data_IF_124659697795
#
_entry.id   IF_124659697795
#
_cell.length_a   1.000
_cell.length_b   1.000
_cell.length_c   1.000
_cell.angle_alpha   90.00
_cell.angle_beta   90.00
_cell.angle_gamma   90.00
#
_symmetry.space_group_name_H-M   'P 1'
#
loop_
_entity.id
_entity.type
_entity.pdbx_description
1 polymer ?
#
# COMPACT_ATOMS: atom_id res chain seq x y z
N UNK A 1 4.74 -8.36 -21.49
CA UNK A 1 5.50 -8.03 -20.39
C UNK A 1 4.95 -8.32 -19.07
N UNK A 2 5.14 -9.29 -17.89
CA UNK A 2 4.26 -9.43 -16.88
C UNK A 2 3.99 -8.23 -16.18
N UNK A 3 3.10 -8.02 -16.09
CA UNK A 3 2.26 -6.15 -15.69
C UNK A 3 2.63 -5.60 -14.30
N UNK A 4 3.53 -4.80 -14.05
CA UNK A 4 3.67 -4.56 -12.36
C UNK A 4 2.51 -4.89 -11.41
N UNK A 5 3.02 -5.38 -10.46
CA UNK A 5 2.26 -5.26 -9.06
C UNK A 5 2.54 -4.44 -8.17
N UNK A 6 1.88 -3.59 -7.37
CA UNK A 6 2.15 -2.81 -6.15
C UNK A 6 1.44 -2.77 -5.03
N UNK A 7 1.95 -2.95 -4.16
CA UNK A 7 1.59 -3.20 -2.87
C UNK A 7 2.19 -1.66 -1.73
N UNK A 8 0.45 -1.37 -1.33
CA UNK A 8 0.73 0.13 -0.80
C UNK A 8 0.14 -0.93 0.83
N UNK A 9 1.27 -0.43 1.45
CA UNK A 9 1.21 -1.13 3.02
C UNK A 9 0.89 0.40 3.95
N UNK A 10 -0.24 0.63 4.61
CA UNK A 10 -0.27 1.60 5.20
C UNK A 10 -0.83 1.35 6.59
N UNK A 11 -0.02 1.86 8.11
CA UNK A 11 0.45 1.52 9.07
C UNK A 11 0.62 3.05 9.57
N UNK A 12 -0.30 3.40 10.65
CA UNK A 12 0.05 4.66 11.65
C UNK A 12 0.73 5.81 11.09
N UNK A 13 -0.11 6.11 9.89
CA UNK A 13 -0.15 6.99 9.01
C UNK A 13 1.89 7.44 8.42
N UNK A 14 2.05 6.01 7.79
CA UNK A 14 3.25 5.87 7.08
C UNK A 14 2.60 4.98 5.96
N UNK A 15 2.58 5.34 4.26
CA UNK A 15 2.66 4.17 3.64
C UNK A 15 3.79 3.37 2.99
N UNK A 16 3.88 2.58 2.92
CA UNK A 16 5.03 1.65 2.16
C UNK A 16 4.32 1.37 0.75
N UNK A 17 4.62 1.40 -0.38
CA UNK A 17 4.71 1.56 -1.70
C UNK A 17 5.65 0.46 -2.29
N UNK A 18 5.60 -0.91 -1.55
CA UNK A 18 6.05 -1.56 -2.40
C UNK A 18 6.04 -2.43 -3.69
N UNK A 19 6.92 -2.40 -4.74
CA UNK A 19 7.03 -3.32 -5.96
C UNK A 19 7.25 -4.73 -5.94
N UNK A 20 6.32 -5.58 -6.26
CA UNK A 20 6.59 -6.84 -6.40
C UNK A 20 6.98 -7.59 -7.93
N UNK A 21 8.08 -7.55 -7.80
CA UNK A 21 8.89 -8.10 -9.02
C UNK A 21 7.94 -9.11 -9.76
N UNK A 22 7.65 -8.78 -10.99
CA UNK A 22 6.40 -10.03 -11.29
C UNK A 22 7.30 -11.46 -12.44
N UNK A 23 8.64 -11.17 -12.26
CA UNK A 23 9.60 -12.05 -12.79
C UNK A 23 9.59 -13.28 -11.91
N UNK A 24 8.73 -14.27 -12.76
CA UNK A 24 8.51 -15.50 -13.05
C UNK A 24 8.76 -16.77 -11.48
N UNK A 25 7.85 -16.80 -10.69
CA UNK A 25 7.54 -17.85 -10.14
C UNK A 25 8.59 -18.25 -9.08
N UNK A 26 9.60 -17.73 -9.29
CA UNK A 26 10.58 -18.12 -7.43
C UNK A 26 9.35 -17.01 -6.40
N UNK A 27 8.71 -18.18 -5.61
CA UNK A 27 9.04 -17.17 -4.28
C UNK A 27 10.13 -17.75 -3.85
N UNK A 28 10.61 -16.46 -3.42
CA UNK A 28 11.79 -15.68 -2.83
C UNK A 28 12.11 -14.23 -3.07
N UNK A 29 12.11 -13.41 -3.98
CA UNK A 29 12.37 -12.58 -4.35
C UNK A 29 11.41 -11.27 -3.17
N UNK A 30 11.90 -10.52 -2.09
CA UNK A 30 11.12 -9.71 -1.35
C UNK A 30 11.05 -8.55 -2.31
N UNK A 31 9.27 -7.98 -2.00
CA UNK A 31 9.01 -6.65 -2.66
C UNK A 31 10.02 -5.73 -1.88
N UNK A 32 9.94 -4.89 -3.39
CA UNK A 32 10.94 -3.75 -3.24
C UNK A 32 10.43 -2.57 -2.54
N UNK A 33 10.93 -2.09 -1.68
CA UNK A 33 9.96 -0.28 -0.93
C UNK A 33 10.76 0.19 -2.49
N UNK A 34 9.58 0.32 -3.36
CA UNK A 34 9.89 1.93 -4.23
C UNK A 34 9.91 3.03 -3.52
N UNK A 35 8.89 3.53 -2.19
CA UNK A 35 8.49 4.46 -1.83
C UNK A 35 8.12 4.83 -0.46
N UNK A 36 8.52 5.07 0.47
CA UNK A 36 7.65 5.42 1.53
C UNK A 36 7.44 6.43 1.77
N UNK A 37 6.03 6.83 1.83
CA UNK A 37 5.27 8.09 2.50
C UNK A 37 5.19 8.18 3.80
N UNK A 38 5.93 9.33 4.62
CA UNK A 38 5.45 9.37 6.05
C UNK A 38 4.21 10.82 5.98
N UNK A 39 3.82 10.81 6.73
CA UNK A 39 3.22 11.82 7.42
C UNK A 39 3.88 13.19 7.46
N UNK A 40 4.64 13.97 6.42
CA UNK A 40 5.77 15.11 7.52
C UNK A 40 4.98 15.92 8.19
N UNK A 41 3.77 16.07 8.29
CA UNK A 41 2.93 16.93 8.96
C UNK A 41 2.46 16.31 10.63
N UNK A 42 2.92 15.03 10.60
CA UNK A 42 2.31 14.57 12.14
C UNK A 42 4.00 14.40 13.23
N UNK A 43 3.86 15.40 13.72
CA UNK A 43 4.85 15.15 14.55
C UNK A 43 4.59 13.73 15.21
N UNK A 44 5.62 13.01 15.58
CA UNK A 44 5.46 12.18 16.22
C UNK A 44 5.35 12.04 17.67
N UNK A 45 4.37 12.28 17.73
CA UNK A 45 3.49 12.38 19.47
C UNK A 45 2.95 10.75 20.32
N UNK A 46 4.05 10.83 20.90
CA UNK A 46 4.15 9.06 21.29
C UNK A 46 3.34 8.95 22.09
N UNK A 47 1.81 8.41 21.58
CA UNK A 47 0.91 8.09 23.13
C UNK A 47 -0.47 8.01 22.71
N UNK A 48 -0.45 9.32 21.66
CA UNK A 48 -1.46 9.51 20.90
C UNK A 48 -2.17 9.21 19.63
N UNK A 49 -3.22 8.79 19.41
CA UNK A 49 -4.35 7.84 18.61
C UNK A 49 -4.04 8.88 16.92
N UNK A 50 -4.01 9.07 16.31
CA UNK A 50 -4.04 9.87 15.53
C UNK A 50 -5.68 10.29 15.00
N UNK A 51 -5.93 11.44 15.11
CA UNK A 51 -7.52 12.18 14.55
C UNK A 51 -7.88 11.79 13.68
N UNK A 52 -8.91 11.76 13.84
CA UNK A 52 -9.78 11.52 11.58
C UNK A 52 -9.42 12.17 10.72
N UNK A 53 -9.07 13.68 10.98
CA UNK A 53 -8.72 14.48 10.30
C UNK A 53 -7.20 14.44 9.65
N UNK A 54 -6.15 13.71 10.67
CA UNK A 54 -4.99 13.44 10.22
C UNK A 54 -4.86 12.50 9.62
N UNK A 55 -6.02 11.04 9.76
CA UNK A 55 -6.35 9.54 8.89
C UNK A 55 -6.71 10.39 7.57
N UNK A 56 -7.21 11.48 7.06
CA UNK A 56 -7.99 11.84 6.32
C UNK A 56 -6.55 12.66 4.85
N UNK A 57 -6.21 13.51 5.94
CA UNK A 57 -4.98 14.54 5.28
C UNK A 57 -4.40 13.04 4.61
N UNK A 58 -3.59 12.51 5.85
CA UNK A 58 -2.98 11.26 5.11
C UNK A 58 -3.46 10.17 3.99
N UNK A 59 -4.77 10.03 4.25
CA UNK A 59 -5.35 9.52 2.92
C UNK A 59 -5.09 10.08 1.42
N UNK A 60 -5.67 11.66 1.29
CA UNK A 60 -5.39 12.07 0.21
C UNK A 60 -3.79 12.34 -0.22
N UNK A 61 -2.86 12.51 0.76
CA UNK A 61 -1.19 12.22 -0.02
C UNK A 61 -1.20 11.13 -0.19
N UNK A 62 -1.39 9.88 -0.18
CA UNK A 62 -1.46 8.33 -0.77
C UNK A 62 -1.61 8.52 -2.00
N UNK A 63 -3.22 8.97 -2.12
CA UNK A 63 -3.87 9.13 -2.75
C UNK A 63 -3.64 9.65 -3.89
N UNK A 64 -2.79 11.13 -3.68
CA UNK A 64 -3.01 12.44 -4.80
C UNK A 64 -1.06 11.29 -5.18
N UNK A 65 -0.32 10.48 -4.68
CA UNK A 65 0.95 9.87 -4.91
C UNK A 65 0.18 9.02 -6.16
N UNK A 66 -0.28 8.18 -5.69
CA UNK A 66 -1.09 6.95 -6.63
C UNK A 66 -1.51 7.67 -7.81
N UNK A 67 -2.31 8.26 -7.94
CA UNK A 67 -2.54 9.39 -8.75
C UNK A 67 -1.32 9.59 -10.02
N UNK A 68 -0.27 10.14 -9.31
CA UNK A 68 0.37 10.27 -10.44
C UNK A 68 1.72 9.07 -10.50
N UNK A 69 1.07 7.63 -9.80
CA UNK A 69 1.74 6.76 -10.37
C UNK A 69 0.85 6.13 -11.54
N UNK A 70 -0.32 6.40 -11.08
CA UNK A 70 -1.38 5.54 -11.97
C UNK A 70 -0.97 6.29 -13.86
N UNK A 71 -0.88 7.78 -13.83
CA UNK A 71 -0.74 8.23 -14.74
C UNK A 71 0.44 8.45 -15.19
N UNK A 72 1.60 8.08 -14.89
CA UNK A 72 2.89 7.55 -15.19
C UNK A 72 2.62 5.66 -15.76
N UNK A 73 1.90 4.93 -15.26
CA UNK A 73 1.94 3.55 -16.22
C UNK A 73 2.71 3.05 -15.15
N UNK A 74 3.13 3.46 -13.94
CA UNK A 74 3.76 2.44 -13.31
C UNK A 74 3.05 0.91 -12.58
N UNK A 75 1.93 1.35 -12.50
CA UNK A 75 1.56 -0.53 -12.25
C UNK A 75 0.12 -0.59 -12.78
N UNK A 76 -0.32 -2.03 -12.79
CA UNK A 76 -1.51 -1.93 -13.37
C UNK A 76 -2.39 -3.17 -12.23
N UNK A 77 -1.76 -3.39 -11.56
CA UNK A 77 -2.29 -3.88 -10.27
C UNK A 77 -1.87 -3.70 -8.76
N UNK A 78 -2.86 -3.20 -8.36
CA UNK A 78 -2.44 -2.00 -7.08
C UNK A 78 -3.09 -2.89 -5.79
N UNK A 79 -2.43 -3.49 -4.82
CA UNK A 79 -2.83 -3.89 -3.76
C UNK A 79 -2.66 -3.00 -2.39
N UNK A 80 -4.07 -2.59 -1.52
CA UNK A 80 -3.69 -1.55 -0.65
C UNK A 80 -4.30 -2.23 0.81
N UNK A 81 -3.26 -2.09 1.43
CA UNK A 81 -3.23 -2.96 2.60
C UNK A 81 -3.10 -2.00 4.12
N UNK A 82 -4.29 -1.86 5.10
CA UNK A 82 -4.33 -0.40 5.64
C UNK A 82 -5.10 -1.54 7.03
N UNK A 83 -4.70 -0.36 7.95
CA UNK A 83 -5.60 -0.64 9.40
C UNK A 83 -7.29 -0.26 8.80
N UNK A 84 -8.26 -0.68 9.48
CA UNK A 84 -9.53 -1.08 8.87
C UNK A 84 -9.96 0.84 9.49
N UNK A 85 -9.25 1.51 10.30
CA UNK A 85 -10.00 2.66 10.38
C UNK A 85 -9.37 3.42 9.35
N UNK A 86 -8.30 3.54 8.94
CA UNK A 86 -7.63 3.97 7.98
C UNK A 86 -8.08 3.97 6.03
N UNK A 87 -8.45 2.31 6.12
CA UNK A 87 -9.19 1.81 5.20
C UNK A 87 -9.97 2.38 4.72
N UNK A 88 -11.24 2.87 5.54
CA UNK A 88 -12.59 3.30 5.39
C UNK A 88 -12.26 4.86 4.38
N UNK A 89 -11.21 5.74 5.53
CA UNK A 89 -10.70 6.73 4.37
C UNK A 89 -9.96 6.96 3.51
N UNK A 90 -9.50 5.79 3.33
CA UNK A 90 -8.74 5.65 2.02
C UNK A 90 -9.71 5.41 0.82
N UNK A 91 -10.53 4.28 0.97
CA UNK A 91 -11.33 3.96 0.62
C UNK A 91 -12.15 4.90 -0.39
N UNK A 92 -13.01 5.88 0.67
CA UNK A 92 -13.56 6.63 0.21
C UNK A 92 -12.91 8.44 -0.63
N UNK A 93 -11.33 8.28 -0.54
CA UNK A 93 -11.01 9.18 -1.02
C UNK A 93 -10.28 8.70 -2.41
N UNK A 94 -9.86 7.36 -2.44
CA UNK A 94 -9.75 6.95 -3.99
C UNK A 94 -10.85 6.96 -4.62
N UNK A 95 -12.19 6.37 -4.37
CA UNK A 95 -13.49 6.11 -4.99
C UNK A 95 -13.44 7.72 -5.37
N UNK A 96 -13.15 8.70 -4.63
CA UNK A 96 -13.83 9.88 -4.87
C UNK A 96 -12.64 10.69 -6.21
N UNK A 97 -11.61 10.38 -6.03
CA UNK A 97 -10.28 10.88 -6.52
C UNK A 97 -9.66 10.34 -7.33
N UNK A 98 -9.44 9.03 -7.42
CA UNK A 98 -8.80 8.28 -8.60
C UNK A 98 -9.89 6.94 -9.28
N UNK A 99 -10.00 7.66 -10.08
CA UNK A 99 -10.84 6.49 -11.29
C UNK A 99 -9.25 5.12 -11.80
N UNK A 100 -9.83 4.18 -11.32
CA UNK A 100 -8.65 3.48 -11.49
C UNK A 100 -9.16 2.04 -12.41
N UNK A 101 -10.08 2.48 -13.14
CA UNK A 101 -10.86 1.76 -14.65
C UNK A 101 -9.78 0.87 -14.73
N UNK A 102 -8.35 1.13 -15.24
CA UNK A 102 -7.56 0.14 -15.69
C UNK A 102 -6.76 -0.65 -14.72
N UNK A 103 -6.72 -0.13 -13.61
CA UNK A 103 -5.64 -0.50 -12.41
C UNK A 103 -6.87 -1.86 -11.28
N UNK A 104 -6.23 -3.06 -11.31
CA UNK A 104 -7.11 -3.64 -10.13
C UNK A 104 -6.73 -3.45 -9.37
N UNK A 105 -7.46 -3.26 -8.40
CA UNK A 105 -7.48 -2.56 -6.83
C UNK A 105 -8.19 -3.81 -6.04
N UNK A 106 -6.94 -4.63 -5.44
CA UNK A 106 -6.98 -5.26 -3.84
C UNK A 106 -7.22 -4.48 -2.71
N UNK A 107 -8.51 -4.16 -2.18
CA UNK A 107 -8.20 -3.89 -0.46
C UNK A 107 -8.11 -5.08 0.48
N UNK A 108 -7.12 -5.48 1.13
CA UNK A 108 -6.84 -5.84 2.57
C UNK A 108 -6.63 -5.00 3.62
N UNK A 109 -7.33 -5.10 4.37
CA UNK A 109 -7.04 -5.05 6.15
C UNK A 109 -5.37 -5.49 6.44
N UNK A 110 -4.99 -4.78 7.00
CA UNK A 110 -3.19 -5.38 7.51
C UNK A 110 -3.64 -5.81 8.36
N UNK A 111 -4.13 -7.20 8.68
CA UNK A 111 -3.58 -8.41 9.32
C UNK A 111 -2.19 -8.60 9.50
N UNK A 112 -1.32 -8.14 9.87
CA UNK A 112 -0.37 -8.47 10.32
C UNK A 112 -0.05 -9.88 10.79
N UNK A 113 -0.05 -10.72 9.73
CA UNK A 113 0.50 -11.95 9.77
C UNK A 113 1.96 -11.77 9.37
N UNK A 114 3.09 -11.63 10.21
CA UNK A 114 4.55 -11.50 10.02
C UNK A 114 4.66 -12.43 8.91
N UNK A 115 5.47 -11.91 7.79
CA UNK A 115 5.76 -13.04 7.13
C UNK A 115 7.09 -13.93 7.69
N UNK A 116 6.32 -14.89 8.44
CA UNK A 116 7.09 -16.47 9.16
C UNK A 116 7.54 -16.68 7.69
N UNK A 117 8.93 -16.72 7.09
CA UNK A 117 9.41 -17.03 6.07
C UNK A 117 8.44 -18.95 5.79
N UNK A 118 8.28 -18.54 4.53
CA UNK A 118 7.77 -19.96 4.05
C UNK A 118 8.79 -20.54 3.49
N UNK A 119 9.94 -21.17 4.35
CA UNK A 119 10.61 -22.03 4.21
C UNK A 119 10.01 -23.79 4.64
N UNK A 120 10.63 -24.49 3.79
CA UNK A 120 10.36 -25.91 3.93
C UNK A 120 9.17 -25.93 3.52
N UNK A 121 8.66 -26.14 2.34
CA UNK A 121 8.41 -27.13 1.43
C UNK A 121 9.17 -28.02 -0.23
N UNK A 122 9.66 -29.05 0.20
CA UNK A 122 10.36 -29.46 -0.69
C UNK A 122 11.81 -29.83 -0.07
N UNK A 123 12.54 -30.92 0.37
CA UNK A 123 12.34 -32.38 -0.29
C UNK A 123 13.51 -32.54 0.64
N UNK A 124 13.75 -34.12 0.64
CA UNK A 124 13.10 -35.52 -0.11
C UNK A 124 12.59 -36.52 0.51
#
# INVERSE_FOLDING_TARGET
>A
MPDPEWTVLVEAGRARILETPVESGRQGEPPRLVEELADAHAAPVPGQARTAEELERFARQVVARLKQAYADARFEYLRIAAEPRLLGALRKEIDKHLDLHRAVLEWRELNVVPVEAGGAAGAP
#
